data_IF_052930255820
#
_entry.id   IF_052930255820
#
_cell.length_a   1.000
_cell.length_b   1.000
_cell.length_c   1.000
_cell.angle_alpha   90.00
_cell.angle_beta   90.00
_cell.angle_gamma   90.00
#
_symmetry.space_group_name_H-M   'P 1'
#
loop_
_entity.id
_entity.type
_entity.pdbx_description
1 polymer ?
#
# COMPACT_ATOMS: atom_id res chain seq x y z
N UNK A 1 3.59 -8.34 11.74
CA UNK A 1 4.23 -7.11 11.46
C UNK A 1 3.61 -6.35 10.81
N UNK A 2 3.35 -5.08 11.18
CA UNK A 2 2.65 -4.24 10.90
C UNK A 2 2.70 -3.71 9.51
N UNK A 3 2.47 -4.12 8.61
CA UNK A 3 2.81 -3.78 6.83
C UNK A 3 1.80 -2.73 6.41
N UNK A 4 1.55 -1.28 5.53
CA UNK A 4 0.37 -1.06 4.90
C UNK A 4 1.01 -1.05 3.35
N UNK A 5 -0.09 -2.00 2.66
CA UNK A 5 -0.27 -1.66 1.54
C UNK A 5 -0.82 -0.43 0.93
N UNK A 6 -0.34 0.34 -0.10
CA UNK A 6 -0.91 1.35 -0.63
C UNK A 6 -1.68 0.86 -1.74
N UNK A 7 -3.23 0.67 -1.57
CA UNK A 7 -3.85 0.38 -2.56
C UNK A 7 -3.98 0.35 -3.55
N UNK A 8 -3.57 -0.52 -4.96
CA UNK A 8 -3.15 -0.22 -6.42
C UNK A 8 -4.26 0.82 -6.48
N UNK A 9 -3.84 2.29 -7.86
CA UNK A 9 -4.33 3.19 -8.39
C UNK A 9 -5.68 2.58 -8.63
N UNK A 10 -6.74 3.37 -8.26
CA UNK A 10 -8.35 3.54 -8.17
C UNK A 10 -8.84 3.29 -9.66
N UNK A 11 -7.84 3.11 -10.53
CA UNK A 11 -8.43 3.59 -12.17
C UNK A 11 -8.42 1.91 -12.60
N UNK A 12 -8.41 0.66 -12.44
CA UNK A 12 -8.47 -0.94 -13.14
C UNK A 12 -9.41 -1.44 -12.17
N UNK A 13 -10.69 -0.73 -13.24
CA UNK A 13 -12.30 -1.60 -13.14
C UNK A 13 -11.92 -3.02 -13.01
N UNK A 14 -12.29 -3.74 -12.08
CA UNK A 14 -11.96 -5.10 -11.81
C UNK A 14 -11.90 -6.53 -12.89
N UNK A 15 -13.07 -6.12 -13.75
CA UNK A 15 -13.16 -7.41 -15.11
C UNK A 15 -12.60 -7.14 -16.17
N UNK A 16 -12.26 -5.68 -16.40
CA UNK A 16 -11.56 -5.16 -18.01
C UNK A 16 -10.04 -5.95 -17.30
N UNK A 17 -9.63 -5.65 -16.28
CA UNK A 17 -8.06 -6.23 -15.73
C UNK A 17 -7.74 -7.40 -16.10
N UNK A 18 -8.63 -7.88 -15.68
CA UNK A 18 -8.44 -9.91 -16.23
C UNK A 18 -8.21 -9.93 -17.79
N UNK A 19 -8.87 -9.47 -18.46
CA UNK A 19 -9.11 -9.76 -19.69
C UNK A 19 -7.38 -9.28 -20.53
N UNK A 20 -7.21 -7.87 -19.86
CA UNK A 20 -6.04 -7.27 -20.51
C UNK A 20 -4.35 -8.07 -19.98
N UNK A 21 -4.78 -8.32 -18.88
CA UNK A 21 -3.41 -9.48 -18.50
C UNK A 21 -3.55 -10.63 -19.25
N UNK A 22 -4.50 -10.93 -19.03
CA UNK A 22 -4.39 -12.23 -20.52
C UNK A 22 -4.43 -12.06 -22.00
N UNK A 23 -4.91 -10.94 -22.35
CA UNK A 23 -4.17 -10.47 -23.39
C UNK A 23 -2.81 -10.18 -23.43
N UNK A 24 -2.21 -9.25 -22.37
CA UNK A 24 -0.87 -9.42 -22.50
C UNK A 24 -0.19 -10.41 -22.18
N UNK A 25 -0.22 -11.48 -21.54
CA UNK A 25 0.77 -12.66 -20.52
C UNK A 25 0.57 -13.58 -21.45
N UNK A 26 -0.84 -13.83 -22.23
CA UNK A 26 -1.29 -15.15 -21.96
C UNK A 26 -2.14 -16.00 -21.07
N UNK A 27 -2.71 -17.06 -21.33
CA UNK A 27 -4.00 -17.16 -20.63
C UNK A 27 -3.77 -17.47 -19.08
N UNK A 28 -2.46 -17.98 -19.16
CA UNK A 28 -1.95 -19.04 -18.10
C UNK A 28 -0.94 -18.11 -16.91
N UNK A 29 -0.54 -16.98 -17.35
CA UNK A 29 0.20 -16.43 -16.62
C UNK A 29 -0.44 -14.78 -16.10
N UNK A 30 -1.89 -14.48 -17.26
CA UNK A 30 -2.53 -13.44 -16.77
C UNK A 30 -3.48 -14.00 -15.59
N UNK A 31 -4.19 -14.76 -15.84
CA UNK A 31 -4.82 -15.62 -14.97
C UNK A 31 -4.50 -15.46 -13.48
N UNK A 32 -2.84 -16.09 -13.17
CA UNK A 32 -2.17 -16.22 -12.31
C UNK A 32 -1.86 -14.65 -11.49
N UNK A 33 -1.43 -13.72 -12.44
CA UNK A 33 -1.71 -12.12 -12.28
C UNK A 33 -2.60 -11.59 -11.27
N UNK A 34 -3.79 -11.43 -12.67
CA UNK A 34 -5.22 -11.28 -11.82
C UNK A 34 -5.20 -11.35 -10.67
N UNK A 35 -5.23 -12.76 -10.38
CA UNK A 35 -5.43 -13.51 -8.59
C UNK A 35 -4.51 -12.92 -8.24
N UNK A 36 -3.44 -13.12 -7.95
CA UNK A 36 -2.56 -12.04 -7.47
C UNK A 36 -2.72 -10.50 -7.16
N UNK A 37 -3.06 -9.90 -7.95
CA UNK A 37 -3.20 -8.92 -7.98
C UNK A 37 -4.81 -8.70 -6.96
N UNK A 38 -5.63 -9.19 -7.62
CA UNK A 38 -7.29 -9.40 -6.85
C UNK A 38 -6.85 -9.61 -5.10
N UNK A 39 -5.65 -10.66 -4.50
CA UNK A 39 -5.31 -10.65 -3.62
C UNK A 39 -4.76 -9.36 -2.91
N UNK A 40 -3.83 -8.57 -3.38
CA UNK A 40 -2.98 -7.48 -3.04
C UNK A 40 -3.98 -6.06 -3.19
N UNK A 41 -4.76 -6.09 -3.21
CA UNK A 41 -6.32 -4.97 -3.79
C UNK A 41 -6.80 -5.33 -2.63
N UNK A 42 -6.95 -6.66 -2.24
CA UNK A 42 -8.05 -6.63 -1.04
C UNK A 42 -7.14 -6.75 0.42
N UNK A 43 -6.09 -6.98 0.55
CA UNK A 43 -4.78 -6.65 1.51
C UNK A 43 -4.79 -5.02 1.73
N UNK A 44 -4.22 -4.32 0.39
CA UNK A 44 -4.83 -3.18 0.71
C UNK A 44 -5.93 -2.15 1.31
N UNK A 45 -6.80 -2.94 0.70
CA UNK A 45 -8.08 -2.04 1.41
C UNK A 45 -8.39 -2.83 2.82
N UNK A 46 -8.12 -3.56 3.01
CA UNK A 46 -7.71 -4.03 4.84
C UNK A 46 -6.96 -3.03 5.37
N UNK A 47 -5.66 -2.85 4.92
CA UNK A 47 -4.37 -1.94 5.81
C UNK A 47 -5.16 -0.53 6.15
N UNK A 48 -5.41 0.03 4.66
CA UNK A 48 -6.52 1.08 4.43
C UNK A 48 -7.71 1.43 5.80
N UNK A 49 -8.42 0.50 5.45
CA UNK A 49 -9.55 0.59 7.01
C UNK A 49 -9.11 0.11 8.40
N UNK A 50 -7.59 -0.18 8.84
CA UNK A 50 -6.82 -0.39 9.97
C UNK A 50 -6.45 1.15 9.65
N UNK A 51 -6.03 1.57 8.99
CA UNK A 51 -5.13 2.90 9.55
C UNK A 51 -6.38 3.97 9.50
N UNK A 52 -7.66 3.86 8.76
CA UNK A 52 -8.93 4.92 9.21
C UNK A 52 -9.56 4.94 10.31
N UNK A 53 -9.48 3.63 11.16
CA UNK A 53 -9.76 3.51 11.98
C UNK A 53 -9.19 3.82 13.04
N UNK A 54 -7.31 3.37 13.30
CA UNK A 54 -6.44 4.20 14.22
C UNK A 54 -6.39 5.76 13.99
N UNK A 55 -6.34 6.55 13.03
CA UNK A 55 -6.63 8.21 12.61
C UNK A 55 -7.88 8.49 13.57
N UNK A 56 -8.81 7.61 13.56
CA UNK A 56 -10.25 7.86 14.35
C UNK A 56 -10.01 7.94 15.77
N UNK A 57 -9.14 6.51 16.52
CA UNK A 57 -9.23 6.40 17.83
C UNK A 57 -8.04 7.51 17.82
N UNK A 58 -7.21 8.30 17.11
CA UNK A 58 -6.45 9.18 17.58
C UNK A 58 -7.04 10.37 18.06
N UNK A 59 -8.18 10.70 18.03
CA UNK A 59 -8.75 12.11 18.60
C UNK A 59 -8.22 13.65 18.08
N UNK A 60 -7.46 13.43 16.79
CA UNK A 60 -6.93 14.64 16.38
C UNK A 60 -5.47 14.56 16.72
N UNK A 61 -5.00 14.02 17.29
CA UNK A 61 -3.25 13.88 17.07
C UNK A 61 -2.90 13.32 15.63
N UNK A 62 -1.62 13.76 15.01
CA UNK A 62 -1.28 13.76 13.81
C UNK A 62 -0.65 12.57 13.32
N UNK A 63 -0.95 11.89 12.25
CA UNK A 63 -0.65 10.85 11.76
C UNK A 63 0.13 10.95 10.75
N UNK A 64 1.40 10.17 10.72
CA UNK A 64 2.56 10.23 9.36
C UNK A 64 2.68 8.74 9.09
N UNK A 65 2.59 8.77 8.29
CA UNK A 65 2.11 7.28 7.30
C UNK A 65 4.02 7.57 6.70
N UNK A 66 4.21 5.92 7.11
CA UNK A 66 5.91 5.50 7.04
C UNK A 66 5.75 4.61 5.57
N UNK A 67 6.08 4.43 4.28
CA UNK A 67 6.17 3.59 3.10
C UNK A 67 6.99 2.02 3.88
N UNK A 68 6.99 1.00 3.41
CA UNK A 68 7.12 0.23 3.37
C UNK A 68 8.73 0.53 2.36
N UNK A 69 9.71 0.47 3.22
CA UNK A 69 10.71 0.83 2.56
C UNK A 69 11.81 -0.44 2.30
N UNK A 70 12.50 -0.76 0.68
CA UNK A 70 12.98 -2.00 0.73
C UNK A 70 13.88 -3.08 1.31
N UNK A 71 14.52 -1.93 2.09
CA UNK A 71 15.39 -2.97 3.19
C UNK A 71 15.12 -2.57 4.66
N UNK A 72 15.92 -3.59 5.67
CA UNK A 72 15.11 -3.56 7.13
C UNK A 72 16.38 -2.17 7.28
N UNK A 73 16.05 -1.49 8.02
CA UNK A 73 16.86 -0.87 8.80
C UNK A 73 17.46 -1.19 10.16
N UNK A 74 18.62 -0.85 9.90
CA UNK A 74 19.83 -1.91 11.01
C UNK A 74 21.01 -0.40 10.80
N UNK A 75 21.07 0.26 10.38
CA UNK A 75 22.19 1.44 9.77
C UNK A 75 21.73 2.97 9.93
N UNK A 76 22.79 3.94 9.63
CA UNK A 76 22.69 5.32 9.69
C UNK A 76 21.33 5.97 8.52
N UNK A 77 22.05 4.81 7.43
CA UNK A 77 21.35 5.10 6.19
C UNK A 77 19.72 5.34 6.25
N UNK A 78 19.72 3.79 6.66
CA UNK A 78 17.95 2.93 6.77
C UNK A 78 17.31 4.42 7.56
N UNK A 79 18.19 4.78 8.94
CA UNK A 79 17.35 5.84 10.06
C UNK A 79 17.47 7.17 8.52
N UNK A 80 17.94 7.31 7.87
CA UNK A 80 17.81 8.51 7.31
C UNK A 80 16.89 8.56 6.46
N UNK A 81 16.68 7.47 5.85
CA UNK A 81 15.60 7.46 5.11
C UNK A 81 14.12 7.32 5.96
N UNK A 82 13.95 7.06 7.02
CA UNK A 82 12.47 6.90 8.16
C UNK A 82 12.96 8.34 8.28
N UNK A 83 13.74 9.09 8.82
CA UNK A 83 14.01 10.44 9.30
C UNK A 83 13.24 11.58 7.62
N UNK A 84 13.69 11.30 6.42
CA UNK A 84 12.49 12.05 5.48
C UNK A 84 10.65 12.06 5.26
N UNK A 85 10.66 10.57 6.01
CA UNK A 85 9.30 10.61 5.78
C UNK A 85 8.77 11.08 7.38
N UNK A 86 9.73 11.50 8.59
CA UNK A 86 9.22 11.54 9.90
C UNK A 86 8.99 13.01 9.43
N UNK A 87 9.89 13.66 8.96
CA UNK A 87 10.14 15.23 8.98
C UNK A 87 9.10 15.86 8.06
N UNK A 88 8.72 15.63 7.15
CA UNK A 88 7.78 15.99 5.53
C UNK A 88 6.81 16.72 6.11
N UNK A 89 6.65 17.35 5.49
CA UNK A 89 5.38 18.09 5.78
C UNK A 89 3.78 17.49 5.86
N UNK A 90 4.17 15.98 5.29
CA UNK A 90 2.21 15.46 4.93
C UNK A 90 1.98 14.94 6.13
N UNK A 91 1.45 15.37 6.93
CA UNK A 91 0.95 14.45 8.10
C UNK A 91 -0.60 14.81 7.71
N UNK A 92 -1.34 13.37 7.69
CA UNK A 92 -2.28 13.25 7.43
C UNK A 92 -3.49 13.65 8.48
N UNK A 93 -4.66 14.33 8.19
CA UNK A 93 -5.07 15.43 9.31
C UNK A 93 -6.31 13.91 10.12
N UNK A 94 -6.18 14.10 11.46
CA UNK A 94 -6.89 12.69 11.68
C UNK A 94 -8.41 13.29 11.78
#
# INVERSE_FOLDING_TARGET
>A
MNRVHEGVHETADGDDVVDDLVALLGPKLGRRVAHNFSDYRRIGERDRANVDRLARELRGDPLVPVPLLDDDVHDLGGLAAVAEHLFAEEAVPA
#
